data_IF_751779968262
#
_entry.id   IF_751779968262
#
_cell.length_a   1.000
_cell.length_b   1.000
_cell.length_c   1.000
_cell.angle_alpha   90.00
_cell.angle_beta   90.00
_cell.angle_gamma   90.00
#
_symmetry.space_group_name_H-M   'P 1'
#
loop_
_entity.id
_entity.type
_entity.pdbx_description
1 polymer ?
#
# COMPACT_ATOMS: atom_id res chain seq x y z
N UNK A 1 -5.45 9.97 -5.32
CA UNK A 1 -6.74 8.99 -4.49
C UNK A 1 -5.66 7.70 -4.68
N UNK A 2 -6.19 7.48 -3.24
CA UNK A 2 -6.00 5.84 -3.03
C UNK A 2 -6.74 4.92 -3.62
N UNK A 3 -6.15 3.56 -4.12
CA UNK A 3 -6.71 2.59 -5.09
C UNK A 3 -8.19 2.31 -3.75
N UNK A 4 -8.06 2.12 -2.36
CA UNK A 4 -8.77 1.75 -1.52
C UNK A 4 -10.02 2.66 -1.34
N UNK A 5 -9.67 4.24 -1.50
CA UNK A 5 -10.75 5.43 -1.70
C UNK A 5 -11.64 4.74 -3.17
N UNK A 6 -11.04 4.53 -4.24
CA UNK A 6 -11.51 4.51 -5.22
C UNK A 6 -12.90 2.95 -5.42
N UNK A 7 -12.38 2.32 -4.10
CA UNK A 7 -12.86 0.25 -3.91
C UNK A 7 -14.02 1.18 -3.49
N UNK A 8 -13.79 1.84 -2.54
CA UNK A 8 -15.15 2.09 -1.26
C UNK A 8 -16.16 2.84 -1.96
N UNK A 9 -15.90 3.56 -2.52
CA UNK A 9 -16.68 4.86 -3.23
C UNK A 9 -17.65 3.91 -4.44
N UNK A 10 -17.17 3.19 -4.84
CA UNK A 10 -17.95 2.01 -5.94
C UNK A 10 -18.14 0.85 -5.29
N UNK A 11 -18.14 0.08 -3.82
CA UNK A 11 -18.22 -0.86 -3.38
C UNK A 11 -19.49 -1.60 -3.20
N UNK A 12 -20.31 -0.66 -3.01
CA UNK A 12 -22.51 -1.22 -3.63
C UNK A 12 -22.22 -1.65 -4.92
N UNK A 13 -21.84 -1.41 -5.75
CA UNK A 13 -21.51 -1.81 -7.57
C UNK A 13 -20.77 -3.43 -8.18
N UNK A 14 -19.77 -3.41 -6.96
CA UNK A 14 -18.83 -4.56 -6.83
C UNK A 14 -19.66 -5.81 -6.82
N UNK A 15 -19.79 -6.42 -7.94
CA UNK A 15 -20.58 -8.14 -7.95
C UNK A 15 -19.35 -9.01 -7.00
N UNK A 16 -19.59 -9.89 -6.65
CA UNK A 16 -18.75 -10.86 -5.88
C UNK A 16 -17.45 -11.45 -6.70
N UNK A 17 -17.64 -11.35 -7.97
CA UNK A 17 -16.38 -11.68 -8.41
C UNK A 17 -15.33 -10.40 -8.62
N UNK A 18 -15.85 -8.58 -8.53
CA UNK A 18 -14.78 -8.16 -8.76
C UNK A 18 -14.60 -7.93 -6.65
N UNK A 19 -15.17 -8.29 -5.97
CA UNK A 19 -14.64 -8.32 -4.26
C UNK A 19 -13.76 -8.97 -4.22
N UNK A 20 -13.63 -10.40 -5.31
CA UNK A 20 -12.58 -11.33 -5.24
C UNK A 20 -11.52 -10.81 -5.39
N UNK A 21 -11.53 -10.34 -7.03
CA UNK A 21 -10.73 -9.71 -7.39
C UNK A 21 -9.64 -8.21 -6.93
N UNK A 22 -10.52 -7.51 -6.13
CA UNK A 22 -9.98 -6.82 -4.71
C UNK A 22 -9.64 -7.28 -3.57
N UNK A 23 -9.86 -8.12 -3.07
CA UNK A 23 -9.20 -8.84 -1.94
C UNK A 23 -7.77 -9.93 -2.62
N UNK A 24 -7.81 -10.13 -3.61
CA UNK A 24 -6.71 -10.41 -4.31
C UNK A 24 -5.76 -9.69 -4.63
N UNK A 25 -6.20 -8.57 -4.76
CA UNK A 25 -4.97 -7.62 -5.13
C UNK A 25 -4.55 -6.75 -3.79
N UNK A 26 -5.27 -6.92 -2.89
CA UNK A 26 -4.64 -6.26 -1.38
C UNK A 26 -3.95 -7.40 -0.65
N UNK A 27 -4.32 -8.27 -1.19
CA UNK A 27 -3.31 -9.46 -0.65
C UNK A 27 -2.07 -9.81 -0.94
N UNK A 28 -1.99 -9.46 -2.34
CA UNK A 28 -0.69 -9.41 -3.60
C UNK A 28 -0.50 -8.40 -4.27
N UNK A 29 -0.61 -6.94 -3.49
CA UNK A 29 -0.77 -5.71 -3.90
C UNK A 29 1.16 -5.80 -5.02
N UNK A 30 1.88 -6.11 -4.16
CA UNK A 30 3.29 -6.07 -5.10
C UNK A 30 3.65 -6.78 -5.61
N UNK A 31 2.74 -8.36 -6.19
CA UNK A 31 3.13 -9.21 -6.85
C UNK A 31 2.04 -8.52 -8.31
N UNK A 32 0.70 -8.19 -7.83
CA UNK A 32 -0.01 -7.67 -8.89
C UNK A 32 0.12 -6.13 -9.91
N UNK A 33 1.71 -5.37 -8.87
CA UNK A 33 1.93 -4.71 -9.71
C UNK A 33 2.91 -4.78 -10.74
N UNK A 34 3.17 -5.96 -11.11
CA UNK A 34 4.26 -6.40 -11.75
C UNK A 34 3.42 -7.62 -12.90
N UNK A 35 3.02 -7.75 -12.45
CA UNK A 35 1.77 -9.11 -13.47
C UNK A 35 1.03 -8.18 -14.53
N UNK A 36 1.25 -8.90 -15.54
CA UNK A 36 0.44 -8.51 -16.79
C UNK A 36 -1.27 -9.06 -16.95
N UNK A 37 -2.20 -8.51 -17.18
CA UNK A 37 -3.80 -9.07 -17.32
C UNK A 37 -4.03 -10.21 -17.07
N UNK A 38 -3.34 -10.86 -18.18
CA UNK A 38 -3.62 -12.48 -18.30
C UNK A 38 -2.89 -13.26 -16.72
N UNK A 39 -2.07 -12.71 -16.44
CA UNK A 39 -1.70 -13.73 -15.00
C UNK A 39 -2.54 -13.01 -14.17
N UNK A 40 -2.84 -11.57 -13.51
CA UNK A 40 -3.77 -11.67 -12.77
C UNK A 40 -5.16 -12.49 -12.71
N UNK A 41 -5.66 -12.17 -13.95
CA UNK A 41 -6.96 -12.85 -14.49
C UNK A 41 -6.60 -14.64 -14.37
N UNK A 42 -5.92 -14.83 -14.81
CA UNK A 42 -5.71 -16.80 -14.15
C UNK A 42 -5.29 -16.50 -12.73
N UNK A 43 -4.49 -15.88 -12.22
CA UNK A 43 -4.45 -16.09 -10.51
C UNK A 43 -5.51 -15.75 -8.99
N UNK A 44 -7.11 -14.95 -10.17
CA UNK A 44 -8.13 -14.75 -9.74
C UNK A 44 -9.32 -15.46 -10.49
N UNK A 45 -9.04 -16.61 -11.23
CA UNK A 45 -9.68 -18.07 -11.55
C UNK A 45 -11.19 -17.21 -12.73
N UNK A 46 -10.48 -16.02 -13.42
CA UNK A 46 -11.62 -14.70 -14.07
C UNK A 46 -11.10 -14.58 -15.33
N UNK A 47 -12.00 -13.97 -16.14
CA UNK A 47 -11.43 -13.67 -17.69
C UNK A 47 -10.56 -12.25 -17.21
N UNK A 48 -10.02 -11.87 -18.53
CA UNK A 48 -9.36 -10.97 -18.72
C UNK A 48 -10.23 -9.76 -19.01
N UNK A 49 -11.33 -9.69 -19.90
CA UNK A 49 -12.52 -9.10 -19.65
C UNK A 49 -13.19 -8.41 -18.23
N UNK A 50 -13.35 -9.48 -17.28
CA UNK A 50 -13.57 -9.00 -16.03
C UNK A 50 -12.65 -8.35 -15.16
N UNK A 51 -11.50 -8.76 -15.30
CA UNK A 51 -10.26 -7.50 -14.84
C UNK A 51 -10.57 -6.42 -15.22
N UNK A 52 -10.68 -6.17 -16.68
CA UNK A 52 -10.98 -4.75 -16.96
C UNK A 52 -12.48 -4.15 -17.00
N UNK A 53 -13.51 -5.06 -16.30
CA UNK A 53 -14.82 -4.47 -16.05
C UNK A 53 -14.77 -3.81 -14.58
N UNK A 54 -14.08 -4.64 -14.00
CA UNK A 54 -13.57 -4.54 -12.55
C UNK A 54 -12.56 -3.09 -12.10
N UNK A 55 -11.68 -2.97 -13.09
CA UNK A 55 -11.20 -1.47 -13.16
C UNK A 55 -12.12 -0.36 -13.56
N UNK A 56 -13.07 -0.83 -14.40
CA UNK A 56 -13.63 0.73 -14.95
C UNK A 56 -14.57 0.59 -14.10
N UNK A 57 -15.34 -0.45 -13.02
CA UNK A 57 -16.61 -0.04 -12.03
C UNK A 57 -15.72 0.81 -11.00
N UNK A 58 -14.41 0.24 -10.42
CA UNK A 58 -13.58 1.51 -9.41
C UNK A 58 -13.51 2.99 -10.07
N UNK A 59 -13.80 3.06 -11.00
CA UNK A 59 -13.68 4.87 -11.85
C UNK A 59 -12.15 4.97 -12.68
N UNK A 60 -11.33 3.55 -12.64
CA UNK A 60 -10.21 3.78 -13.65
C UNK A 60 -10.37 3.56 -14.74
N UNK A 61 -9.73 4.02 -15.73
CA UNK A 61 -9.85 3.81 -17.65
C UNK A 61 -9.53 2.75 -17.52
N UNK A 62 -8.92 1.48 -16.80
CA UNK A 62 -8.53 0.05 -17.29
C UNK A 62 -7.51 -0.48 -16.66
N UNK A 63 -6.78 -1.83 -17.22
CA UNK A 63 -5.93 -1.95 -16.12
C UNK A 63 -4.69 -1.70 -15.73
N UNK A 64 -4.69 -0.74 -17.07
CA UNK A 64 -2.93 0.13 -17.01
C UNK A 64 -3.09 0.81 -16.15
N UNK A 65 -3.79 1.51 -15.71
CA UNK A 65 -4.12 2.62 -14.83
C UNK A 65 -4.37 1.76 -13.57
N UNK A 66 -4.86 0.85 -13.04
CA UNK A 66 -5.02 0.25 -12.19
C UNK A 66 -3.21 -0.24 -11.53
N UNK A 67 -2.39 -0.31 -12.39
CA UNK A 67 -0.95 -0.76 -12.31
C UNK A 67 -0.43 0.26 -11.85
N UNK A 68 -0.82 1.43 -12.50
CA UNK A 68 0.05 2.59 -12.08
C UNK A 68 -0.81 2.90 -10.72
N UNK A 69 -1.58 3.21 -10.40
CA UNK A 69 -2.12 3.13 -8.71
C UNK A 69 -1.25 2.37 -7.78
N UNK A 70 -1.35 0.94 -8.07
CA UNK A 70 -0.56 0.02 -7.53
C UNK A 70 0.73 -0.04 -7.08
N UNK A 71 1.68 0.51 -8.24
CA UNK A 71 2.65 0.98 -7.92
C UNK A 71 3.52 2.16 -7.50
N UNK A 72 2.41 3.09 -7.49
CA UNK A 72 2.28 4.73 -6.63
C UNK A 72 1.86 4.36 -5.30
N UNK A 73 1.13 3.25 -4.66
CA UNK A 73 0.92 2.77 -3.37
C UNK A 73 2.11 2.37 -2.85
N UNK A 74 2.55 1.58 -3.27
CA UNK A 74 3.94 0.82 -3.15
C UNK A 74 5.35 1.86 -2.96
N UNK A 75 5.38 2.82 -4.04
CA UNK A 75 6.09 4.00 -3.99
C UNK A 75 5.98 4.63 -2.32
N UNK A 76 4.60 5.11 -1.76
CA UNK A 76 4.37 5.99 -1.24
C UNK A 76 4.86 4.95 0.24
N UNK A 77 4.16 3.99 0.27
CA UNK A 77 4.74 2.86 1.57
C UNK A 77 6.34 3.11 1.87
N UNK A 78 7.06 2.84 0.70
CA UNK A 78 8.65 2.43 1.02
C UNK A 78 8.84 4.15 1.51
N UNK A 79 8.59 5.29 0.77
CA UNK A 79 9.31 6.45 1.01
C UNK A 79 8.58 7.23 2.45
N UNK A 80 7.44 6.77 3.55
CA UNK A 80 6.62 7.30 4.21
C UNK A 80 7.87 6.09 5.42
N UNK A 81 7.84 4.95 5.23
CA UNK A 81 8.68 3.83 6.06
C UNK A 81 10.23 4.35 6.04
N UNK A 82 11.00 4.93 4.96
CA UNK A 82 12.09 5.66 5.02
C UNK A 82 11.99 6.63 5.83
N UNK A 83 11.03 7.72 5.93
CA UNK A 83 11.06 8.61 6.54
C UNK A 83 10.87 8.59 8.24
N UNK A 84 9.70 7.33 8.43
CA UNK A 84 10.10 7.32 10.09
C UNK A 84 10.88 6.94 10.19
N UNK A 85 11.81 6.08 9.49
CA UNK A 85 12.87 5.27 10.71
C UNK A 85 13.72 6.73 10.56
N UNK A 86 14.14 7.40 9.68
CA UNK A 86 14.93 8.38 10.30
C UNK A 86 14.38 9.41 11.82
N UNK A 87 13.08 10.08 11.78
CA UNK A 87 12.53 10.64 12.98
C UNK A 87 12.60 9.80 13.90
N UNK A 88 12.88 8.11 13.78
CA UNK A 88 12.60 7.16 15.25
C UNK A 88 14.49 7.65 15.61
N UNK A 89 15.23 7.46 14.58
CA UNK A 89 16.74 7.37 14.58
C UNK A 89 17.01 8.90 15.20
N UNK A 90 17.12 9.99 15.16
CA UNK A 90 17.06 11.21 15.73
C UNK A 90 16.23 11.49 17.04
N UNK A 91 15.52 10.69 17.03
CA UNK A 91 14.61 10.80 18.45
C UNK A 91 15.29 9.80 19.20
N UNK A 92 16.14 8.99 19.13
CA UNK A 92 16.67 8.35 20.26
C UNK A 92 18.39 8.70 20.20
N UNK A 93 18.79 9.22 19.60
CA UNK A 93 19.52 10.47 19.28
C UNK A 93 19.85 11.41 20.14
N UNK A 94 18.52 11.99 20.29
CA UNK A 94 18.35 13.14 21.08
C UNK A 94 17.84 12.24 22.75
N UNK A 95 17.70 11.19 22.87
CA UNK A 95 17.50 11.24 24.22
C UNK A 95 18.65 10.76 24.72
N UNK A 96 19.67 9.85 23.78
CA UNK A 96 21.33 9.59 24.35
C UNK A 96 21.73 10.68 24.53
N UNK A 97 21.78 11.78 23.61
CA UNK A 97 22.41 13.05 24.30
C UNK A 97 21.78 13.36 25.22
N UNK A 98 20.70 13.57 25.82
CA UNK A 98 20.36 14.30 27.07
C UNK A 98 20.60 13.36 28.29
N UNK A 99 20.50 12.03 28.03
CA UNK A 99 21.18 11.09 29.14
C UNK A 99 22.52 11.32 29.52
N UNK A 100 23.47 11.61 28.14
CA UNK A 100 24.58 11.66 28.39
C UNK A 100 24.79 12.80 29.09
N UNK A 101 24.20 14.25 29.16
CA UNK A 101 24.42 15.44 29.70
C UNK A 101 24.14 15.20 31.20
N UNK A 102 22.60 14.57 31.30
CA UNK A 102 22.44 14.33 32.59
C UNK A 102 23.34 13.97 33.78
N UNK A 103 23.97 14.64 34.90
CA UNK A 103 24.99 14.26 35.77
C UNK A 103 24.47 13.53 36.81
N UNK A 104 24.27 12.15 36.47
CA UNK A 104 23.31 10.94 37.42
C UNK A 104 24.80 10.68 38.72
N UNK A 105 25.54 11.27 39.00
CA UNK A 105 26.25 10.90 40.03
C UNK A 105 26.61 11.68 41.21
N UNK A 106 25.08 12.56 40.80
CA UNK A 106 25.39 14.04 41.87
C UNK A 106 24.71 13.46 43.42
N UNK A 107 24.47 12.39 43.15
CA UNK A 107 23.44 11.32 44.57
C UNK A 107 24.45 10.84 45.34
N UNK A 108 25.71 10.56 45.18
CA UNK A 108 26.41 10.11 46.58
C UNK A 108 27.27 11.02 46.73
N UNK A 109 27.13 11.36 47.97
CA UNK A 109 27.58 12.10 49.16
C UNK A 109 27.44 13.54 49.42
#
# INVERSE_FOLDING_TARGET
MKLEELVNKNYEQLNQNDKHIWNYILMNKRLCSEMNINDLAKNCAVSRTTILRFAKKISLSGFSELKIHLKWDLEQEVSMMAESVDIICEGYTRTIQELARKDFFRFVV
#
